data_IF_653388972958
#
_entry.id   IF_653388972958
#
_cell.length_a   1.000
_cell.length_b   1.000
_cell.length_c   1.000
_cell.angle_alpha   90.00
_cell.angle_beta   90.00
_cell.angle_gamma   90.00
#
_symmetry.space_group_name_H-M   'P 1'
#
loop_
_entity.id
_entity.type
_entity.pdbx_description
1 polymer ?
#
# COMPACT_ATOMS: atom_id res chain seq x y z
N UNK A 1 56.03 -22.37 26.92
CA UNK A 1 56.13 -21.61 26.29
C UNK A 1 54.79 -21.34 25.95
N UNK A 2 53.68 -21.03 26.53
CA UNK A 2 53.20 -19.35 26.56
C UNK A 2 51.89 -19.64 25.43
N UNK A 3 50.64 -19.71 25.92
CA UNK A 3 49.63 -19.69 24.95
C UNK A 3 49.68 -18.72 24.16
N UNK A 4 48.91 -18.79 22.50
CA UNK A 4 48.68 -18.16 21.85
C UNK A 4 47.36 -18.21 21.36
N UNK A 5 46.99 -17.24 22.00
CA UNK A 5 45.61 -16.73 20.87
C UNK A 5 44.17 -17.49 20.64
N UNK A 6 43.46 -17.67 21.32
CA UNK A 6 41.86 -17.64 21.36
C UNK A 6 41.73 -16.21 20.38
N UNK A 7 40.26 -16.60 19.27
CA UNK A 7 39.88 -15.11 18.90
C UNK A 7 40.35 -14.62 17.66
N UNK A 8 39.79 -15.32 16.55
CA UNK A 8 39.22 -14.26 15.24
C UNK A 8 38.32 -14.66 15.03
N UNK A 9 36.94 -13.71 14.99
CA UNK A 9 36.20 -13.07 14.33
C UNK A 9 35.02 -14.10 14.11
N UNK A 10 33.87 -14.41 15.11
CA UNK A 10 32.64 -14.10 14.86
C UNK A 10 32.09 -13.94 13.26
N UNK A 11 31.36 -15.21 12.70
CA UNK A 11 30.43 -15.05 11.54
C UNK A 11 29.25 -14.52 12.40
N UNK A 12 29.33 -13.14 12.35
CA UNK A 12 27.99 -12.17 12.57
C UNK A 12 27.03 -12.82 11.14
N UNK A 13 26.34 -13.86 10.80
CA UNK A 13 25.34 -13.81 10.37
C UNK A 13 24.28 -12.48 10.96
N UNK A 14 24.93 -11.46 10.40
CA UNK A 14 23.52 -10.20 10.28
C UNK A 14 22.83 -10.59 9.27
N UNK A 15 21.64 -11.89 9.39
CA UNK A 15 20.81 -12.06 9.09
C UNK A 15 20.14 -10.19 9.18
N UNK A 16 20.24 -9.61 7.97
CA UNK A 16 19.21 -8.70 7.81
C UNK A 16 17.62 -8.70 8.07
N UNK A 17 16.97 -8.47 8.86
CA UNK A 17 15.96 -8.55 8.79
C UNK A 17 15.38 -7.36 8.00
N UNK A 18 15.04 -8.71 6.49
CA UNK A 18 14.35 -7.83 5.70
C UNK A 18 13.22 -7.09 6.53
N UNK A 19 12.54 -6.06 6.49
CA UNK A 19 11.71 -5.93 7.01
C UNK A 19 10.95 -6.38 6.44
N UNK A 20 10.00 -6.87 6.93
CA UNK A 20 8.19 -7.49 6.18
C UNK A 20 7.75 -6.12 5.23
N UNK A 21 7.66 -6.21 4.33
CA UNK A 21 7.05 -5.17 3.41
C UNK A 21 5.83 -5.91 3.91
N UNK A 22 4.73 -4.82 4.29
CA UNK A 22 3.57 -4.90 4.59
C UNK A 22 2.64 -3.80 4.34
N UNK A 23 1.28 -3.86 3.46
CA UNK A 23 0.14 -3.29 2.91
C UNK A 23 -0.87 -3.17 3.77
N UNK A 24 -1.76 -2.40 3.83
CA UNK A 24 -3.32 -2.01 4.47
C UNK A 24 -4.28 -2.73 3.06
N UNK A 25 -4.70 -3.47 4.27
CA UNK A 25 -6.17 -4.85 3.44
C UNK A 25 -7.04 -4.59 3.77
N UNK A 26 -8.13 -4.45 2.81
CA UNK A 26 -9.27 -4.19 3.09
C UNK A 26 -9.89 -3.54 1.72
N UNK A 27 -11.53 -4.51 1.74
CA UNK A 27 -12.08 -3.94 0.88
C UNK A 27 -14.04 -3.73 1.10
N UNK A 28 -14.47 -2.96 0.24
CA UNK A 28 -16.09 -2.59 0.57
C UNK A 28 -16.41 -2.19 -1.31
N UNK A 29 -17.94 -2.66 -0.53
CA UNK A 29 -18.58 -2.24 -2.05
C UNK A 29 -20.18 -1.67 -1.97
N UNK A 30 -20.62 -0.85 -2.63
CA UNK A 30 -21.72 0.01 -2.35
C UNK A 30 -22.83 -1.14 -1.98
N UNK A 31 -22.91 -2.28 -1.84
CA UNK A 31 -23.88 -3.24 -1.27
C UNK A 31 -23.58 -3.46 0.15
N UNK A 32 -22.04 -3.02 0.93
CA UNK A 32 -21.89 -3.38 2.20
C UNK A 32 -22.40 -2.15 2.97
N UNK A 33 -22.49 -2.07 3.94
CA UNK A 33 -22.63 -0.84 5.05
C UNK A 33 -21.40 -0.33 5.82
N UNK A 34 -20.48 -1.45 5.88
CA UNK A 34 -19.11 -0.74 6.31
C UNK A 34 -18.27 -0.57 4.94
N UNK A 35 -17.71 1.01 5.47
CA UNK A 35 -17.01 1.36 5.03
C UNK A 35 -16.00 2.13 5.52
N UNK A 36 -15.55 1.39 6.31
CA UNK A 36 -14.23 1.45 7.30
C UNK A 36 -12.77 1.94 6.50
N UNK A 37 -12.81 0.91 5.44
CA UNK A 37 -11.68 0.75 3.98
C UNK A 37 -11.86 2.17 3.94
N UNK A 38 -12.34 3.57 3.66
CA UNK A 38 -12.30 4.55 3.35
C UNK A 38 -11.12 5.43 4.19
N UNK A 39 -11.06 5.11 5.46
CA UNK A 39 -10.40 5.88 6.50
C UNK A 39 -8.81 4.53 6.80
N UNK A 40 -8.04 5.47 7.26
CA UNK A 40 -7.04 4.65 8.12
C UNK A 40 -7.04 4.69 9.43
N UNK A 41 -7.63 3.51 10.20
CA UNK A 41 -7.12 3.72 11.68
C UNK A 41 -6.81 2.64 12.24
N UNK A 42 -6.13 2.74 13.83
CA UNK A 42 -5.08 1.50 13.58
C UNK A 42 -5.87 0.59 14.03
N UNK A 43 -6.78 0.12 13.69
CA UNK A 43 -7.37 -1.52 13.64
C UNK A 43 -7.62 -1.35 12.20
N UNK A 44 -7.29 -0.70 11.20
CA UNK A 44 -7.26 -1.24 10.00
C UNK A 44 -6.08 -2.62 9.39
N UNK A 45 -6.76 -3.54 8.62
CA UNK A 45 -6.07 -4.35 8.75
C UNK A 45 -4.57 -4.80 7.82
N UNK A 46 -3.54 -5.13 8.16
CA UNK A 46 -2.48 -4.96 7.53
C UNK A 46 -1.71 -6.71 7.16
N UNK A 47 -1.09 -6.74 5.86
CA UNK A 47 -0.90 -8.26 5.37
C UNK A 47 0.66 -7.82 4.77
N UNK A 48 0.94 -9.31 5.55
CA UNK A 48 2.37 -9.04 4.83
C UNK A 48 2.58 -9.86 3.24
N UNK A 49 3.63 -8.72 2.72
CA UNK A 49 3.05 -8.93 0.99
C UNK A 49 4.70 -9.89 0.70
N UNK A 50 4.81 -10.68 -0.06
CA UNK A 50 5.91 -10.95 -0.99
C UNK A 50 5.92 -10.03 -2.32
N UNK A 51 4.72 -9.40 -2.46
CA UNK A 51 4.55 -8.50 -3.65
C UNK A 51 5.30 -7.39 -3.20
N UNK A 52 5.86 -6.26 -4.61
CA UNK A 52 6.38 -5.24 -4.86
C UNK A 52 5.78 -3.74 -4.45
N UNK A 53 4.11 -3.73 -4.94
CA UNK A 53 3.67 -2.87 -4.71
C UNK A 53 1.85 -3.02 -3.52
N UNK A 54 1.84 -2.16 -2.99
CA UNK A 54 0.62 -1.97 -2.14
C UNK A 54 -0.16 -1.00 -3.09
N UNK A 55 -1.45 -1.24 -3.11
CA UNK A 55 -2.50 -0.98 -4.14
C UNK A 55 -3.21 -0.39 -3.54
N UNK A 56 -4.13 0.87 -4.22
CA UNK A 56 -5.58 1.26 -4.00
C UNK A 56 -6.37 1.27 -5.33
N UNK A 57 -7.34 0.74 -5.03
CA UNK A 57 -8.57 0.44 -6.31
C UNK A 57 -9.70 1.36 -5.55
N UNK A 58 -10.00 2.33 -6.02
CA UNK A 58 -10.67 3.35 -5.93
C UNK A 58 -11.92 3.34 -7.47
N UNK A 59 -13.11 3.25 -7.05
CA UNK A 59 -14.51 3.44 -8.22
C UNK A 59 -14.99 4.36 -7.16
N UNK A 60 -15.61 5.37 -8.02
CA UNK A 60 -16.81 6.41 -7.89
C UNK A 60 -17.85 6.37 -9.20
N UNK A 61 -19.35 6.31 -8.49
CA UNK A 61 -19.84 7.27 -9.48
C UNK A 61 -19.63 8.47 -10.11
N UNK A 62 -19.78 8.35 -11.25
CA UNK A 62 -19.56 9.60 -12.49
C UNK A 62 -20.95 10.59 -11.89
N UNK A 63 -22.06 10.25 -11.29
CA UNK A 63 -23.50 10.78 -11.38
C UNK A 63 -24.20 9.87 -10.31
N UNK A 64 -24.58 10.24 -9.05
CA UNK A 64 -23.95 11.29 -7.96
C UNK A 64 -22.21 11.29 -7.95
N UNK A 65 -21.61 12.59 -8.31
CA UNK A 65 -19.83 12.57 -8.38
C UNK A 65 -20.24 12.72 -6.54
N UNK A 66 -18.75 11.80 -6.42
CA UNK A 66 -18.48 11.89 -4.74
C UNK A 66 -18.81 10.78 -4.46
N UNK A 67 -20.01 9.68 -4.94
CA UNK A 67 -20.19 8.30 -4.30
C UNK A 67 -19.28 7.43 -4.40
N UNK A 68 -18.54 6.93 -3.30
CA UNK A 68 -18.07 5.32 -3.75
C UNK A 68 -18.47 4.48 -3.94
N UNK A 69 -18.02 3.70 -4.95
CA UNK A 69 -19.08 2.59 -5.23
C UNK A 69 -18.27 1.47 -5.08
N UNK A 70 -17.00 1.63 -4.63
CA UNK A 70 -15.93 0.22 -4.20
C UNK A 70 -14.83 0.91 -3.94
N UNK A 71 -14.39 0.03 -3.14
CA UNK A 71 -12.44 0.92 -2.77
C UNK A 71 -11.85 -0.77 -1.83
N UNK A 72 -10.63 -0.58 -2.19
CA UNK A 72 -10.00 -1.58 -2.55
C UNK A 72 -8.44 -1.30 -2.11
N UNK A 73 -8.09 -1.98 -0.56
CA UNK A 73 -6.18 -1.89 -0.27
C UNK A 73 -6.47 -3.10 -0.54
N UNK A 74 -4.62 -3.05 -1.39
CA UNK A 74 -3.95 -4.89 -1.63
C UNK A 74 -2.73 -4.72 -1.30
N UNK A 75 -2.44 -5.52 -1.64
CA UNK A 75 -1.00 -6.16 -2.57
C UNK A 75 -0.67 -6.48 -3.67
N UNK A 76 -0.02 -6.36 -4.44
CA UNK A 76 -0.10 -7.00 -5.91
C UNK A 76 1.50 -6.50 -6.90
N UNK A 77 1.84 -8.04 -7.36
CA UNK A 77 3.08 -7.73 -7.67
C UNK A 77 3.34 -7.37 -8.98
N UNK A 78 2.29 -7.61 -9.79
CA UNK A 78 2.51 -6.85 -11.06
C UNK A 78 0.89 -6.34 -10.97
N UNK A 79 0.44 -4.97 -11.09
CA UNK A 79 -1.08 -4.41 -11.13
C UNK A 79 -1.04 -3.82 -12.75
N UNK A 80 -2.18 -4.34 -13.28
CA UNK A 80 -2.27 -4.26 -14.74
C UNK A 80 -2.39 -2.23 -14.95
N UNK A 81 -2.44 -1.41 -13.75
CA UNK A 81 -2.44 -0.34 -14.13
C UNK A 81 -1.45 0.56 -12.67
N UNK A 82 -0.63 1.16 -13.29
CA UNK A 82 0.30 2.23 -12.09
C UNK A 82 -0.40 3.08 -12.55
N UNK A 83 -0.91 4.00 -10.64
CA UNK A 83 -1.36 5.41 -11.21
C UNK A 83 -1.73 6.08 -11.66
N UNK A 84 -2.45 5.00 -12.52
CA UNK A 84 -3.83 5.29 -13.49
C UNK A 84 -5.07 5.92 -13.71
N UNK A 85 -6.12 6.61 -14.22
CA UNK A 85 -7.66 7.07 -14.18
C UNK A 85 -7.88 6.27 -15.36
N UNK A 86 -9.06 5.76 -15.33
CA UNK A 86 -9.94 5.18 -15.74
C UNK A 86 -11.73 6.01 -15.98
N UNK A 87 -12.11 6.42 -16.97
CA UNK A 87 -13.30 7.26 -16.47
C UNK A 87 -14.04 6.40 -18.12
N UNK A 88 -15.71 6.21 -17.79
CA UNK A 88 -16.58 5.52 -18.46
C UNK A 88 -17.48 6.05 -18.47
N UNK A 89 -18.81 5.90 -18.83
CA UNK A 89 -20.17 6.84 -18.56
C UNK A 89 -20.76 6.83 -16.94
N UNK A 90 -20.19 5.28 -16.06
CA UNK A 90 -20.72 5.22 -15.21
C UNK A 90 -20.14 5.24 -14.01
N UNK A 91 -18.76 4.79 -14.34
CA UNK A 91 -17.67 5.21 -13.07
C UNK A 91 -16.44 6.26 -13.34
N UNK A 92 -15.98 6.45 -12.09
CA UNK A 92 -14.63 6.76 -12.42
C UNK A 92 -13.95 5.88 -11.55
N UNK A 93 -12.61 5.49 -11.89
CA UNK A 93 -11.91 4.23 -11.22
C UNK A 93 -10.55 4.75 -11.21
N UNK A 94 -9.84 5.16 -10.18
CA UNK A 94 -8.77 5.79 -10.33
C UNK A 94 -8.12 3.64 -9.18
N UNK A 95 -6.36 4.10 -10.04
CA UNK A 95 -5.88 2.88 -9.57
C UNK A 95 -4.44 3.48 -8.95
N UNK A 96 -3.89 3.62 -7.97
CA UNK A 96 -2.70 3.81 -6.98
C UNK A 96 -1.71 3.00 -6.66
N UNK A 97 -0.78 3.00 -6.95
CA UNK A 97 0.91 2.19 -6.55
C UNK A 97 1.67 2.61 -6.06
N UNK A 98 2.29 1.35 -4.86
CA UNK A 98 3.16 1.97 -4.06
C UNK A 98 4.08 1.11 -3.20
N UNK A 99 5.46 1.50 -3.21
CA UNK A 99 6.42 0.45 -2.65
C UNK A 99 7.21 0.77 -1.23
N UNK A 100 6.74 1.69 -0.72
CA UNK A 100 7.07 1.96 0.92
C UNK A 100 5.93 0.94 1.95
N UNK A 101 6.93 0.46 2.84
CA UNK A 101 5.71 -0.80 3.72
C UNK A 101 4.46 0.54 4.46
N UNK A 102 3.37 0.31 4.13
CA UNK A 102 1.84 0.72 4.95
C UNK A 102 1.67 2.13 3.88
N UNK A 103 2.12 2.47 2.67
CA UNK A 103 2.16 3.15 2.18
C UNK A 103 0.46 3.69 1.43
N UNK A 104 -0.25 2.65 1.40
CA UNK A 104 -1.28 2.73 0.86
C UNK A 104 -2.37 3.31 1.65
N UNK A 105 -2.27 4.44 2.41
CA UNK A 105 -3.12 5.39 3.16
C UNK A 105 -4.22 5.69 2.41
N UNK A 106 -4.08 6.38 1.06
CA UNK A 106 -5.00 6.93 0.78
C UNK A 106 -6.20 8.04 1.14
N UNK A 107 -5.72 9.00 1.65
CA UNK A 107 -7.28 10.11 1.92
C UNK A 107 -7.60 10.81 0.77
N UNK A 108 -8.54 10.94 1.34
CA UNK A 108 -9.88 11.29 0.53
C UNK A 108 -9.33 12.68 -0.32
N UNK A 109 -8.83 13.85 0.45
CA UNK A 109 -7.98 14.93 -0.97
C UNK A 109 -6.85 14.66 -1.43
N UNK A 110 -6.58 12.97 -1.24
CA UNK A 110 -4.90 12.84 -1.98
C UNK A 110 -5.03 12.22 -3.13
N UNK A 111 -5.98 11.76 -3.74
CA UNK A 111 -6.69 11.06 -5.07
C UNK A 111 -6.52 11.60 -6.02
N UNK A 112 -6.11 13.23 -6.08
CA UNK A 112 -5.88 14.00 -6.59
C UNK A 112 -5.15 14.66 -7.11
N UNK A 113 -3.95 14.16 -5.98
CA UNK A 113 -2.35 15.33 -6.02
C UNK A 113 -1.73 14.16 -6.01
N UNK A 114 -1.79 12.60 -5.56
CA UNK A 114 -0.79 11.40 -5.91
C UNK A 114 0.09 10.82 -7.25
N UNK A 115 0.77 12.16 -7.40
CA UNK A 115 2.31 12.42 -8.45
C UNK A 115 2.92 11.77 -7.75
N UNK A 116 2.64 11.77 -5.81
CA UNK A 116 3.77 12.10 -4.80
C UNK A 116 3.77 11.08 -4.30
N UNK A 117 3.77 9.38 -4.75
CA UNK A 117 4.51 8.74 -3.86
C UNK A 117 5.50 8.15 -4.38
N UNK A 118 6.04 9.09 -5.54
CA UNK A 118 7.44 8.88 -6.02
C UNK A 118 8.92 9.32 -5.61
N UNK A 119 8.34 10.84 -4.66
CA UNK A 119 9.42 11.47 -4.18
C UNK A 119 9.26 11.51 -2.56
N UNK A 120 9.18 10.78 -1.45
CA UNK A 120 9.51 11.30 -0.19
C UNK A 120 11.08 10.74 0.30
N UNK A 121 12.11 10.79 -0.60
CA UNK A 121 13.28 10.61 -0.25
C UNK A 121 13.32 12.18 1.07
N UNK A 122 13.94 11.29 1.87
CA UNK A 122 14.99 12.58 3.30
C UNK A 122 15.06 13.29 3.05
N UNK A 123 14.45 14.52 3.82
CA UNK A 123 15.24 15.23 4.52
C UNK A 123 14.30 16.02 5.44
#
# INVERSE_FOLDING_TARGET
MKFELLFLVCFTLIGKTVGQFRCYACSFSSTESDQSCLTITDDTPTVECTSTFCTIFRQEYVDPSGVVASFIRTCEAAPDYLNHDIVDSTFRTYYRACTQDLCNIGKYSFFRTMKLCSTSSID
#
